data_IF_321551611632
#
_entry.id   IF_321551611632
#
_cell.length_a   1.000
_cell.length_b   1.000
_cell.length_c   1.000
_cell.angle_alpha   90.00
_cell.angle_beta   90.00
_cell.angle_gamma   90.00
#
_symmetry.space_group_name_H-M   'P 1'
#
loop_
_entity.id
_entity.type
_entity.pdbx_description
1 polymer ?
#
# COMPACT_ATOMS: atom_id res chain seq x y z
N UNK A 1 -35.34 -2.30 3.76
CA UNK A 1 -34.49 -2.18 2.88
C UNK A 1 -33.20 -1.76 3.22
N UNK A 2 -32.30 -2.13 3.64
CA UNK A 2 -30.92 -1.57 3.90
C UNK A 2 -30.22 -0.84 2.55
N UNK A 3 -30.52 0.56 2.63
CA UNK A 3 -30.02 1.56 2.01
C UNK A 3 -28.25 1.12 1.94
N UNK A 4 -28.14 0.37 1.21
CA UNK A 4 -26.65 0.40 0.45
C UNK A 4 -25.76 2.18 -0.04
N UNK A 5 -25.21 2.74 1.02
CA UNK A 5 -24.60 3.57 0.54
C UNK A 5 -23.26 3.99 -0.29
N UNK A 6 -23.65 4.10 -1.50
CA UNK A 6 -22.46 3.93 -2.24
C UNK A 6 -21.39 5.18 -1.66
N UNK A 7 -20.83 5.10 -1.11
CA UNK A 7 -19.74 6.01 -1.29
C UNK A 7 -18.54 5.76 -1.97
N UNK A 8 -18.86 7.07 -2.39
CA UNK A 8 -17.66 7.57 -2.92
C UNK A 8 -16.55 7.87 -2.29
N UNK A 9 -15.52 6.51 -2.18
CA UNK A 9 -14.47 6.98 -1.01
C UNK A 9 -13.50 7.10 -1.35
N UNK A 10 -12.95 8.15 -2.06
CA UNK A 10 -11.93 8.50 -2.58
C UNK A 10 -10.68 8.13 -1.25
N UNK A 11 -9.85 6.98 -1.97
CA UNK A 11 -8.69 6.45 -0.87
C UNK A 11 -8.26 7.42 -1.02
N UNK A 12 -7.02 7.58 0.26
CA UNK A 12 -6.60 8.44 0.46
C UNK A 12 -5.01 7.93 0.94
N UNK A 13 -4.29 8.28 0.45
CA UNK A 13 -2.58 7.93 0.75
C UNK A 13 -2.47 9.08 1.78
N UNK A 14 -1.82 7.59 3.47
CA UNK A 14 -1.56 8.82 4.41
C UNK A 14 -0.24 7.94 4.85
N UNK A 15 0.88 9.43 5.69
CA UNK A 15 1.66 8.76 6.06
C UNK A 15 1.51 8.22 7.48
N UNK A 16 2.61 7.03 7.59
CA UNK A 16 3.03 6.13 8.84
C UNK A 16 4.47 6.80 9.68
N UNK A 17 4.09 7.18 10.40
CA UNK A 17 5.16 7.77 11.20
C UNK A 17 5.87 6.71 12.35
N UNK A 18 6.72 6.51 12.37
CA UNK A 18 7.24 5.11 13.55
C UNK A 18 7.80 6.15 14.27
N UNK A 19 7.74 5.59 15.89
CA UNK A 19 8.36 6.50 17.12
C UNK A 19 9.93 6.85 16.59
N UNK A 20 10.70 5.88 16.10
CA UNK A 20 11.93 5.51 15.94
C UNK A 20 12.39 6.37 14.97
N UNK A 21 11.38 6.88 13.73
CA UNK A 21 11.37 7.23 12.39
C UNK A 21 11.63 6.15 10.99
N UNK A 22 12.53 5.28 11.58
CA UNK A 22 12.86 4.16 10.59
C UNK A 22 11.42 3.43 10.61
N UNK A 23 11.42 3.00 9.00
CA UNK A 23 10.79 2.19 8.11
C UNK A 23 11.18 1.25 7.14
N UNK A 24 10.83 -0.12 7.67
CA UNK A 24 11.67 -1.57 6.99
C UNK A 24 10.55 -1.59 6.32
N UNK A 25 9.10 -0.60 5.89
CA UNK A 25 8.07 -1.67 5.21
C UNK A 25 7.94 -1.58 3.92
N UNK A 26 7.87 -2.60 3.20
CA UNK A 26 7.90 -2.12 1.89
C UNK A 26 6.37 -1.68 1.49
N UNK A 27 6.21 -1.81 -0.39
CA UNK A 27 4.47 -1.21 -0.55
C UNK A 27 4.55 -2.71 -0.55
N UNK A 28 3.42 -3.07 -0.34
CA UNK A 28 2.76 -4.81 -0.39
C UNK A 28 2.87 -5.23 -1.68
N UNK A 29 2.50 -3.99 -2.68
CA UNK A 29 2.18 -4.45 -4.17
C UNK A 29 3.20 -4.88 -5.18
N UNK A 30 4.29 -4.12 -4.80
CA UNK A 30 5.84 -3.94 -5.06
C UNK A 30 6.57 -5.87 -4.57
N UNK A 31 6.02 -6.24 -3.24
CA UNK A 31 6.79 -6.85 -2.44
C UNK A 31 6.23 -8.26 -3.56
N UNK A 32 4.74 -8.32 -3.20
CA UNK A 32 4.36 -9.21 -4.40
C UNK A 32 4.68 -9.75 -5.33
N UNK A 33 4.47 -8.39 -6.53
CA UNK A 33 4.69 -8.81 -7.60
C UNK A 33 6.33 -9.12 -7.69
N UNK A 34 7.28 -8.72 -7.19
CA UNK A 34 8.73 -9.45 -6.99
C UNK A 34 8.96 -10.51 -6.42
N UNK A 35 8.17 -10.53 -5.58
CA UNK A 35 8.61 -12.19 -4.66
C UNK A 35 8.27 -13.21 -5.61
N UNK A 36 6.91 -12.88 -6.36
CA UNK A 36 5.85 -13.96 -7.53
C UNK A 36 6.65 -14.44 -8.57
N UNK A 37 7.83 -12.91 -9.35
CA UNK A 37 7.99 -13.26 -10.31
C UNK A 37 9.75 -13.74 -10.00
N UNK A 38 10.36 -13.38 -8.53
CA UNK A 38 11.90 -13.58 -8.67
C UNK A 38 12.30 -14.20 -7.21
N UNK A 39 12.15 -13.65 -6.46
CA UNK A 39 11.81 -14.24 -5.10
C UNK A 39 11.55 -13.39 -3.87
N UNK A 40 11.42 -14.04 -2.39
CA UNK A 40 11.19 -13.37 -1.85
C UNK A 40 12.44 -12.09 -0.73
N UNK A 41 13.60 -12.74 -1.20
CA UNK A 41 14.79 -12.35 -1.12
C UNK A 41 15.00 -10.91 -1.86
N UNK A 42 14.45 -10.95 -3.48
CA UNK A 42 14.65 -10.16 -4.07
C UNK A 42 13.41 -9.02 -3.77
N UNK A 43 12.24 -9.30 -3.32
CA UNK A 43 11.31 -8.71 -2.84
C UNK A 43 11.77 -8.03 -1.45
N UNK A 44 12.62 -8.41 -0.68
CA UNK A 44 13.18 -7.56 0.23
C UNK A 44 14.52 -6.43 0.01
N UNK A 45 14.98 -6.92 -1.43
CA UNK A 45 16.11 -5.49 -1.40
C UNK A 45 15.39 -4.93 -2.96
N UNK A 46 14.71 -5.20 -3.61
CA UNK A 46 14.42 -4.29 -4.24
C UNK A 46 12.69 -3.80 -4.47
N UNK A 47 11.84 -4.41 -3.40
CA UNK A 47 10.44 -3.43 -3.02
C UNK A 47 10.65 -2.20 -3.07
N UNK A 48 9.93 -1.68 -3.58
CA UNK A 48 9.98 0.18 -2.87
C UNK A 48 9.68 0.19 -1.48
N UNK A 49 10.54 0.56 -0.60
CA UNK A 49 10.32 1.03 0.73
C UNK A 49 9.45 2.42 0.67
N UNK A 50 8.06 2.60 1.49
CA UNK A 50 7.33 3.39 1.47
C UNK A 50 6.74 4.17 3.33
N UNK A 51 6.89 4.74 3.32
CA UNK A 51 6.13 5.42 4.75
C UNK A 51 4.50 5.11 4.19
N UNK A 52 3.95 5.31 3.38
CA UNK A 52 2.04 5.50 3.11
C UNK A 52 2.00 4.08 3.35
N UNK A 53 0.67 4.54 3.50
CA UNK A 53 -0.62 3.33 3.78
C UNK A 53 -1.58 3.65 3.27
N UNK A 54 -2.43 3.12 2.59
CA UNK A 54 -3.99 3.55 2.51
C UNK A 54 -5.23 3.12 3.25
N UNK A 55 -5.35 4.43 3.98
CA UNK A 55 -6.54 4.32 5.38
C UNK A 55 -7.66 4.16 4.80
N UNK A 56 -8.31 4.26 4.06
CA UNK A 56 -9.53 3.85 3.74
C UNK A 56 -9.59 2.00 3.16
N UNK A 57 -8.67 0.74 2.82
CA UNK A 57 -8.52 -0.46 2.48
C UNK A 57 -8.29 -1.04 3.68
N UNK A 58 -9.26 -1.98 4.01
CA UNK A 58 -9.43 -3.16 4.81
C UNK A 58 -8.14 -3.52 5.43
N UNK A 59 -7.27 -3.67 6.25
CA UNK A 59 -5.92 -3.84 6.68
C UNK A 59 -4.91 -2.69 6.10
N UNK A 60 -5.15 -1.70 5.73
CA UNK A 60 -4.71 -0.51 6.04
C UNK A 60 -3.00 -1.02 4.92
N UNK A 61 -3.17 -1.13 3.96
CA UNK A 61 -2.32 -1.59 3.21
C UNK A 61 -1.18 -0.88 3.03
N UNK A 62 0.10 -0.92 2.89
CA UNK A 62 1.60 -0.33 2.81
C UNK A 62 1.77 -0.24 1.19
N UNK A 63 1.72 1.33 0.85
CA UNK A 63 1.32 1.57 -0.47
C UNK A 63 2.38 2.49 -1.20
N UNK A 64 3.53 2.26 -1.87
CA UNK A 64 3.85 3.51 -2.34
C UNK A 64 2.99 4.23 -3.31
N UNK A 65 3.17 5.77 -3.60
CA UNK A 65 2.29 6.36 -4.60
C UNK A 65 1.99 5.74 -6.22
N UNK A 66 2.44 5.72 -7.05
CA UNK A 66 2.37 4.15 -7.57
C UNK A 66 1.42 3.58 -8.34
N UNK A 67 1.67 2.39 -7.20
CA UNK A 67 0.69 1.45 -7.21
C UNK A 67 -0.48 2.06 -6.08
N UNK A 68 -1.05 3.01 -5.72
CA UNK A 68 -1.85 3.64 -4.87
C UNK A 68 -2.54 4.37 -6.03
N UNK A 69 -2.02 4.95 -7.11
CA UNK A 69 -2.51 5.58 -8.25
C UNK A 69 -3.15 4.44 -9.25
N UNK A 70 -2.30 3.44 -9.54
CA UNK A 70 -2.70 2.40 -10.41
C UNK A 70 -4.13 1.45 -10.22
N UNK A 71 -3.88 1.39 -8.84
CA UNK A 71 -5.09 0.58 -7.88
C UNK A 71 -6.67 1.35 -7.54
N UNK A 72 -6.38 2.70 -7.40
CA UNK A 72 -7.03 3.29 -6.64
C UNK A 72 -7.92 4.75 -7.73
N UNK A 73 -6.86 5.16 -9.21
CA UNK A 73 -7.02 6.32 -9.74
C UNK A 73 -7.32 5.51 -11.06
N UNK A 74 -8.61 4.78 -11.13
CA UNK A 74 -9.04 4.23 -12.73
C UNK A 74 -10.93 5.25 -12.85
#
# INVERSE_FOLDING_TARGET
>A
ALSMSFYNHKHQLQDRVNEDGKNRRKCTNCYTCISSNKSREDARKLGKQTYTYCGNCPGQPQMCRECFESIHNK
#
